data_IF_323574280186
#
_entry.id   IF_323574280186
#
_cell.length_a   1.000
_cell.length_b   1.000
_cell.length_c   1.000
_cell.angle_alpha   90.00
_cell.angle_beta   90.00
_cell.angle_gamma   90.00
#
_symmetry.space_group_name_H-M   'P 1'
#
loop_
_entity.id
_entity.type
_entity.pdbx_description
1 polymer ?
#
# COMPACT_ATOMS: atom_id res chain seq x y z
N UNK A 1 10.03 -4.59 -10.27
CA UNK A 1 9.13 -4.19 -11.44
C UNK A 1 9.38 -4.67 -13.18
N UNK A 2 10.53 -5.38 -13.48
CA UNK A 2 10.23 -6.26 -14.79
C UNK A 2 10.24 -7.79 -14.10
N UNK A 3 10.80 -7.92 -12.85
CA UNK A 3 10.42 -9.29 -12.41
C UNK A 3 9.05 -9.40 -11.70
N UNK A 4 8.76 -8.69 -10.87
CA UNK A 4 7.22 -9.22 -10.01
C UNK A 4 6.10 -9.32 -11.54
N UNK A 5 6.38 -8.51 -12.17
CA UNK A 5 5.21 -8.86 -14.09
C UNK A 5 5.54 -9.76 -14.15
N UNK A 6 6.59 -10.15 -14.17
CA UNK A 6 6.76 -11.92 -14.98
C UNK A 6 6.42 -13.07 -14.06
N UNK A 7 6.58 -12.29 -12.62
CA UNK A 7 5.62 -13.36 -11.62
C UNK A 7 4.18 -13.55 -11.74
N UNK A 8 3.71 -12.53 -12.14
CA UNK A 8 2.48 -12.24 -12.00
C UNK A 8 1.77 -13.11 -13.29
N UNK A 9 2.31 -13.02 -14.40
CA UNK A 9 2.46 -13.53 -15.72
C UNK A 9 2.38 -15.07 -15.87
N UNK A 10 2.79 -15.82 -14.96
CA UNK A 10 3.08 -16.62 -14.49
C UNK A 10 2.05 -17.27 -13.50
N UNK A 11 1.96 -16.54 -12.52
CA UNK A 11 0.19 -17.35 -12.11
C UNK A 11 -0.74 -16.74 -12.86
N UNK A 12 -0.76 -15.64 -13.63
CA UNK A 12 -2.31 -15.56 -14.61
C UNK A 12 -2.42 -16.67 -15.08
N UNK A 13 -1.50 -17.75 -15.85
CA UNK A 13 -1.56 -18.90 -17.07
C UNK A 13 -2.78 -19.54 -16.14
N UNK A 14 -2.70 -19.88 -14.82
CA UNK A 14 -3.19 -20.73 -13.97
C UNK A 14 -4.47 -19.88 -13.02
N UNK A 15 -4.70 -18.64 -13.33
CA UNK A 15 -5.97 -18.05 -12.76
C UNK A 15 -6.76 -17.28 -13.59
N UNK A 16 -6.15 -16.99 -14.48
CA UNK A 16 -6.98 -16.52 -15.98
C UNK A 16 -6.89 -17.01 -17.70
N UNK A 17 -5.87 -18.05 -17.53
CA UNK A 17 -5.69 -18.78 -18.62
C UNK A 17 -6.31 -20.58 -18.49
N UNK A 18 -5.71 -20.96 -17.99
CA UNK A 18 -6.73 -22.27 -17.23
C UNK A 18 -8.22 -21.91 -16.73
N UNK A 19 -8.80 -21.34 -15.78
CA UNK A 19 -9.45 -21.20 -15.82
C UNK A 19 -9.93 -20.02 -16.30
N UNK A 20 -10.90 -19.72 -17.61
CA UNK A 20 -11.76 -18.79 -17.55
C UNK A 20 -12.94 -17.84 -16.89
N UNK A 21 -12.97 -16.59 -17.51
CA UNK A 21 -14.29 -16.02 -16.18
C UNK A 21 -15.69 -16.65 -16.88
N UNK A 22 -16.42 -16.35 -16.11
CA UNK A 22 -18.10 -16.07 -16.83
C UNK A 22 -18.42 -15.13 -17.12
N UNK A 23 -17.92 -13.86 -16.89
CA UNK A 23 -18.11 -12.61 -17.39
C UNK A 23 -17.28 -11.38 -16.52
N UNK A 24 -17.02 -10.40 -18.19
CA UNK A 24 -15.60 -9.38 -17.25
C UNK A 24 -15.79 -8.99 -15.81
N UNK A 25 -17.35 -8.91 -15.13
CA UNK A 25 -17.44 -8.71 -13.61
C UNK A 25 -16.57 -9.57 -12.71
N UNK A 26 -16.51 -10.84 -13.14
CA UNK A 26 -15.30 -11.65 -12.46
C UNK A 26 -14.20 -11.42 -12.61
N UNK A 27 -13.74 -10.54 -13.17
CA UNK A 27 -11.80 -10.56 -13.60
C UNK A 27 -11.10 -10.82 -12.31
N UNK A 28 -11.65 -9.57 -10.88
CA UNK A 28 -10.94 -10.16 -9.73
C UNK A 28 -10.58 -11.41 -9.24
N UNK A 29 -11.04 -12.56 -9.77
CA UNK A 29 -10.19 -13.94 -9.74
C UNK A 29 -9.44 -14.11 -10.23
N UNK A 30 -9.32 -13.70 -11.53
CA UNK A 30 -8.22 -14.07 -12.05
C UNK A 30 -6.92 -13.01 -11.90
N UNK A 31 -7.55 -11.76 -11.78
CA UNK A 31 -6.50 -10.53 -11.84
C UNK A 31 -5.95 -10.73 -9.97
N UNK A 32 -7.04 -10.54 -9.09
CA UNK A 32 -6.23 -10.76 -7.95
C UNK A 32 -5.68 -11.93 -7.24
N UNK A 33 -6.28 -13.59 -7.76
CA UNK A 33 -5.22 -14.63 -7.51
C UNK A 33 -4.27 -14.57 -8.29
N UNK A 34 -3.96 -13.90 -9.26
CA UNK A 34 -1.99 -13.68 -9.69
C UNK A 34 -1.42 -12.79 -8.99
N UNK A 35 -2.23 -11.61 -8.42
CA UNK A 35 -1.18 -10.46 -7.63
C UNK A 35 -0.92 -11.15 -6.08
N UNK A 36 -2.48 -12.01 -5.69
CA UNK A 36 -1.83 -12.28 -4.62
C UNK A 36 -0.92 -13.58 -4.54
N UNK A 37 -0.98 -14.54 -5.38
CA UNK A 37 0.14 -15.32 -5.91
C UNK A 37 1.94 -14.65 -5.88
N UNK A 38 1.69 -13.67 -6.72
CA UNK A 38 3.48 -12.97 -6.73
C UNK A 38 3.50 -12.63 -5.21
N UNK A 39 2.88 -11.77 -4.68
CA UNK A 39 3.15 -11.27 -3.14
C UNK A 39 3.57 -12.13 -2.22
N UNK A 40 2.70 -13.92 -2.15
CA UNK A 40 2.78 -14.48 -1.51
C UNK A 40 4.19 -14.96 -1.77
N UNK A 41 4.46 -15.03 -3.21
CA UNK A 41 5.75 -15.40 -3.38
C UNK A 41 6.92 -14.42 -2.81
N UNK A 42 6.87 -13.68 -2.78
CA UNK A 42 7.85 -12.13 -2.81
C UNK A 42 7.84 -12.19 -1.06
N UNK A 43 6.81 -12.57 -0.37
CA UNK A 43 7.17 -12.54 0.92
C UNK A 43 8.15 -13.79 1.33
N UNK A 44 7.99 -15.01 0.66
CA UNK A 44 8.96 -16.34 1.49
C UNK A 44 10.67 -15.89 1.08
N UNK A 45 11.00 -14.41 0.12
CA UNK A 45 12.46 -14.53 0.08
C UNK A 45 12.60 -13.48 0.87
N UNK A 46 11.53 -12.52 2.02
CA UNK A 46 12.24 -11.71 2.65
C UNK A 46 11.76 -12.03 3.65
N UNK A 47 12.72 -10.91 4.96
CA UNK A 47 12.38 -10.60 6.16
C UNK A 47 12.88 -9.77 7.21
N UNK A 48 12.59 -9.85 8.35
CA UNK A 48 12.81 -8.10 9.16
C UNK A 48 12.21 -7.16 8.70
N UNK A 49 12.76 -5.79 8.04
CA UNK A 49 11.97 -4.58 7.87
C UNK A 49 11.91 -4.79 6.13
N UNK A 50 12.41 -5.39 5.54
CA UNK A 50 12.08 -5.60 4.37
C UNK A 50 10.60 -6.55 3.78
N UNK A 51 10.35 -7.45 4.18
CA UNK A 51 9.37 -7.86 4.37
C UNK A 51 8.15 -6.94 5.04
N UNK A 52 8.41 -5.97 6.38
CA UNK A 52 7.27 -5.00 6.67
C UNK A 52 7.03 -4.30 5.88
N UNK A 53 8.15 -4.03 4.93
CA UNK A 53 8.04 -2.69 3.95
C UNK A 53 7.35 -2.91 2.91
N UNK A 54 7.25 -4.45 2.23
CA UNK A 54 6.69 -4.85 1.17
C UNK A 54 5.34 -5.14 1.81
N UNK A 55 4.76 -5.81 2.63
CA UNK A 55 3.47 -5.97 3.54
C UNK A 55 2.54 -4.54 3.57
N UNK A 56 3.42 -3.64 3.83
CA UNK A 56 2.44 -2.04 4.71
C UNK A 56 2.44 -1.45 2.63
N UNK A 57 3.42 -1.98 1.99
CA UNK A 57 3.65 -1.58 0.60
C UNK A 57 2.29 -2.43 -0.52
N UNK A 58 1.79 -3.29 -0.38
CA UNK A 58 0.77 -3.86 -0.90
C UNK A 58 -0.22 -3.26 -0.41
N UNK A 59 -0.47 -3.23 1.25
CA UNK A 59 -1.88 -2.73 2.17
C UNK A 59 -1.59 -1.10 1.22
N UNK A 60 -0.86 -0.16 1.21
CA UNK A 60 -0.91 1.25 0.46
C UNK A 60 -1.37 1.06 -0.43
N UNK A 61 -1.08 0.02 -1.96
CA UNK A 61 -1.93 0.28 -3.36
C UNK A 61 -3.18 -0.26 -3.08
N UNK A 62 -3.51 -1.09 -2.41
CA UNK A 62 -4.88 -1.82 -2.07
C UNK A 62 -5.86 -0.95 -1.49
N UNK A 63 -5.31 0.30 -0.69
CA UNK A 63 -6.52 1.43 -0.30
C UNK A 63 -6.35 2.61 -0.34
N UNK A 64 -5.24 2.69 -1.68
CA UNK A 64 -5.51 3.93 -2.84
C UNK A 64 -6.57 4.28 -3.04
N UNK A 65 -7.46 3.61 -3.71
CA UNK A 65 -8.71 4.13 -3.91
C UNK A 65 -9.80 2.94 -3.84
N UNK A 66 -9.84 2.81 -2.48
CA UNK A 66 -10.68 1.19 -1.84
C UNK A 66 -12.12 1.85 -1.74
N UNK A 67 -12.15 3.14 -1.40
CA UNK A 67 -13.56 3.91 -1.15
C UNK A 67 -14.80 4.16 -2.45
N UNK A 68 -13.55 3.94 -4.01
CA UNK A 68 -14.10 4.51 -5.14
C UNK A 68 -15.30 3.34 -6.25
N UNK A 69 -14.84 2.09 -5.59
CA UNK A 69 -15.47 1.47 -6.22
C UNK A 69 -15.42 0.02 -5.33
N UNK A 70 -16.55 -1.47 -5.27
CA UNK A 70 -16.11 -2.69 -4.49
C UNK A 70 -15.33 -3.11 -5.83
N UNK A 71 -15.30 -4.27 -5.01
CA UNK A 71 -14.41 -5.57 -6.32
C UNK A 71 -15.68 -6.21 -7.28
N UNK A 72 -16.82 -6.37 -6.74
CA UNK A 72 -18.03 -6.60 -7.51
C UNK A 72 -18.17 -5.78 -8.47
N UNK A 73 -18.07 -4.22 -8.13
CA UNK A 73 -18.41 -3.22 -9.49
C UNK A 73 -17.47 -2.59 -9.83
N UNK A 74 -16.00 -2.79 -9.36
CA UNK A 74 -14.83 -2.54 -10.45
C UNK A 74 -14.90 -2.37 -11.78
N UNK A 75 -15.07 -3.66 -12.43
CA UNK A 75 -15.12 -3.77 -13.77
C UNK A 75 -16.50 -3.27 -14.32
N UNK A 76 -17.73 -2.55 -14.05
CA UNK A 76 -18.36 -2.26 -14.52
C UNK A 76 -18.47 -0.64 -13.96
N UNK A 77 -17.81 -0.14 -13.29
CA UNK A 77 -17.87 1.22 -13.10
C UNK A 77 -16.51 1.96 -13.18
N UNK A 78 -15.38 1.46 -13.50
CA UNK A 78 -13.99 1.95 -13.75
C UNK A 78 -13.37 1.33 -15.44
N UNK A 79 -12.74 2.31 -15.89
CA UNK A 79 -11.68 1.83 -16.89
C UNK A 79 -10.50 0.63 -16.39
N UNK A 80 -10.40 -0.08 -17.44
CA UNK A 80 -9.58 -1.17 -16.78
C UNK A 80 -7.68 -1.29 -17.23
N UNK A 81 -8.05 0.02 -17.44
CA UNK A 81 -6.19 0.78 -17.46
C UNK A 81 -6.52 1.95 -16.10
N UNK A 82 -6.94 2.35 -15.61
CA UNK A 82 -7.03 3.15 -14.43
C UNK A 82 -6.38 3.09 -13.76
N UNK A 83 -5.38 3.18 -12.90
CA UNK A 83 -4.76 3.41 -11.18
C UNK A 83 -6.00 2.32 -10.48
N UNK A 84 -7.23 2.84 -10.68
CA UNK A 84 -8.16 2.85 -9.57
C UNK A 84 -8.64 1.40 -9.75
N UNK A 85 -8.80 1.14 -11.11
CA UNK A 85 -9.19 -0.61 -11.50
C UNK A 85 -7.73 -0.94 -10.66
N UNK A 86 -6.77 -1.04 -11.13
CA UNK A 86 -5.46 -1.84 -10.71
C UNK A 86 -5.22 -1.84 -9.13
N UNK A 87 -5.61 -0.73 -8.41
CA UNK A 87 -5.81 -0.63 -6.92
C UNK A 87 -7.21 -1.10 -6.32
N UNK A 88 -8.09 -1.24 -6.99
CA UNK A 88 -9.34 -2.93 -6.45
C UNK A 88 -9.03 -4.00 -6.81
N UNK A 89 -9.04 -4.11 -8.28
CA UNK A 89 -9.33 -5.69 -9.01
C UNK A 89 -8.16 -6.55 -8.81
N UNK A 90 -6.73 -5.69 -8.37
CA UNK A 90 -5.67 -6.42 -7.99
C UNK A 90 -4.57 -6.60 -6.62
N UNK A 91 -4.68 -5.03 -6.26
CA UNK A 91 -4.18 -5.03 -5.26
C UNK A 91 -5.01 -5.48 -3.77
N UNK A 92 -6.30 -4.47 -4.02
CA UNK A 92 -7.68 -5.05 -2.93
C UNK A 92 -7.70 -6.84 -3.27
N UNK A 93 -8.04 -7.24 -4.44
CA UNK A 93 -8.41 -8.41 -4.45
C UNK A 93 -6.84 -9.49 -4.12
N UNK A 94 -5.93 -9.16 -3.97
CA UNK A 94 -5.24 -10.06 -3.45
C UNK A 94 -4.95 -10.13 -2.26
N UNK A 95 -5.11 -8.44 -1.22
CA UNK A 95 -5.64 -8.66 0.11
C UNK A 95 -6.98 -9.60 0.69
N UNK A 96 -7.94 -9.68 -0.50
CA UNK A 96 -8.95 -10.16 0.16
C UNK A 96 -8.89 -11.67 -0.13
N UNK A 97 -7.75 -12.24 -0.79
CA UNK A 97 -7.52 -13.83 -0.83
C UNK A 97 -6.48 -14.21 0.39
N UNK A 98 -5.35 -12.93 1.11
CA UNK A 98 -4.78 -13.09 2.03
C UNK A 98 -5.78 -13.20 3.09
N UNK A 99 -6.10 -12.34 3.01
CA UNK A 99 -7.95 -12.48 4.60
C UNK A 99 -8.35 -13.58 4.38
N UNK A 100 -9.20 -14.17 3.38
CA UNK A 100 -9.83 -15.42 3.19
C UNK A 100 -9.00 -16.37 4.04
N UNK A 101 -7.52 -16.54 3.50
CA UNK A 101 -6.32 -17.66 4.01
C UNK A 101 -6.15 -17.74 5.47
N UNK A 102 -6.39 -16.43 5.94
CA UNK A 102 -6.03 -16.25 7.63
C UNK A 102 -7.53 -16.92 8.06
N UNK A 103 -8.62 -16.53 7.48
CA UNK A 103 -9.92 -16.44 7.72
C UNK A 103 -10.26 -17.91 7.94
N UNK A 104 -9.80 -19.30 6.67
CA UNK A 104 -10.34 -20.52 6.56
C UNK A 104 -9.29 -21.15 6.94
N UNK A 105 -7.78 -20.52 7.25
CA UNK A 105 -6.64 -21.16 7.05
C UNK A 105 -5.76 -21.83 6.14
N UNK A 106 -4.14 -21.58 6.56
CA UNK A 106 -3.62 -21.91 5.23
C UNK A 106 -3.97 -23.35 4.60
N UNK A 107 -4.27 -24.39 5.40
CA UNK A 107 -4.54 -25.54 5.02
C UNK A 107 -5.75 -25.68 3.77
N UNK A 108 -6.65 -25.00 4.42
CA UNK A 108 -8.03 -25.16 3.67
C UNK A 108 -8.09 -24.24 2.39
N UNK A 109 -7.21 -22.95 2.52
CA UNK A 109 -6.84 -22.36 1.44
C UNK A 109 -6.15 -22.54 0.09
N UNK A 110 -5.59 -23.68 0.48
CA UNK A 110 -4.28 -24.50 -0.48
C UNK A 110 -5.12 -25.65 -1.21
N UNK A 111 -6.34 -26.22 -0.58
CA UNK A 111 -7.25 -27.13 -0.85
C UNK A 111 -8.37 -26.22 -1.52
N UNK A 112 -8.59 -25.33 -1.40
CA UNK A 112 -9.68 -24.49 -2.06
C UNK A 112 -9.40 -23.84 -3.66
N UNK A 113 -7.97 -23.62 -3.72
CA UNK A 113 -7.27 -22.94 -4.97
C UNK A 113 -6.69 -24.21 -5.56
N UNK A 114 -6.67 -25.47 -5.18
CA UNK A 114 -6.01 -26.98 -6.08
C UNK A 114 -7.52 -27.30 -6.47
N UNK A 115 -8.71 -27.44 -5.73
CA UNK A 115 -9.92 -27.74 -5.77
C UNK A 115 -10.80 -26.69 -7.38
N UNK A 116 -10.08 -25.53 -6.88
CA UNK A 116 -11.00 -24.43 -7.73
C UNK A 116 -10.16 -24.58 -9.18
N UNK A 117 -8.75 -24.97 -9.44
CA UNK A 117 -8.15 -25.52 -10.32
C UNK A 117 -8.46 -26.68 -11.29
N UNK A 118 -9.00 -27.77 -10.07
CA UNK A 118 -9.40 -28.92 -10.97
C UNK A 118 -11.09 -28.82 -11.38
N UNK A 119 -11.54 -28.39 -10.84
CA UNK A 119 -12.98 -28.08 -11.39
C UNK A 119 -13.38 -27.52 -12.34
N UNK A 120 -12.67 -26.04 -12.63
CA UNK A 120 -13.04 -25.11 -13.41
C UNK A 120 -11.83 -24.90 -14.56
N UNK A 121 -10.71 -26.21 -14.77
CA UNK A 121 -9.98 -26.44 -15.67
C UNK A 121 -10.75 -26.21 -16.95
N UNK A 122 -10.62 -25.69 -17.67
CA UNK A 122 -10.95 -25.43 -19.26
C UNK A 122 -12.31 -24.78 -19.35
N UNK A 123 -13.25 -24.41 -18.40
CA UNK A 123 -14.38 -24.16 -17.74
C UNK A 123 -14.15 -22.36 -17.31
N UNK A 124 -15.47 -21.88 -17.26
CA UNK A 124 -15.38 -20.42 -16.62
C UNK A 124 -16.14 -20.23 -15.63
N UNK A 125 -15.46 -19.51 -14.27
CA UNK A 125 -15.35 -19.45 -13.05
C UNK A 125 -16.47 -17.98 -12.76
N UNK A 126 -17.08 -17.96 -12.42
CA UNK A 126 -18.14 -16.71 -11.53
C UNK A 126 -17.79 -16.34 -9.83
N UNK A 127 -18.02 -15.13 -9.60
CA UNK A 127 -17.75 -14.82 -7.95
C UNK A 127 -18.55 -15.57 -7.03
N UNK A 128 -19.78 -15.92 -7.46
CA UNK A 128 -20.47 -17.07 -7.22
C UNK A 128 -20.04 -18.45 -6.76
N UNK A 129 -20.03 -18.82 -8.30
CA UNK A 129 -19.04 -20.35 -8.01
C UNK A 129 -17.97 -20.75 -7.02
N UNK A 130 -17.33 -19.24 -7.13
CA UNK A 130 -15.77 -19.05 -5.81
C UNK A 130 -16.79 -19.33 -4.36
N UNK A 131 -17.45 -18.40 -4.05
CA UNK A 131 -17.88 -18.23 -2.94
C UNK A 131 -19.19 -19.13 -2.67
N UNK A 132 -19.83 -20.28 -3.34
CA UNK A 132 -19.83 -21.81 -3.26
C UNK A 132 -18.64 -22.70 -2.81
N UNK A 133 -17.52 -22.60 -3.56
CA UNK A 133 -16.75 -23.36 -3.19
C UNK A 133 -15.74 -23.46 -1.87
N UNK A 134 -16.29 -22.20 -1.76
CA UNK A 134 -15.51 -21.25 -0.49
C UNK A 134 -15.85 -21.92 1.01
N UNK A 135 -17.44 -21.57 1.06
CA UNK A 135 -18.04 -21.86 2.03
C UNK A 135 -17.89 -23.66 2.08
N UNK A 136 -18.05 -24.59 1.17
CA UNK A 136 -18.00 -25.65 0.65
C UNK A 136 -16.49 -26.62 1.82
N UNK A 137 -15.63 -25.49 1.11
CA UNK A 137 -14.32 -26.01 1.88
C UNK A 137 -14.16 -25.22 3.37
N UNK A 138 -14.96 -24.46 3.57
CA UNK A 138 -14.66 -24.23 4.92
C UNK A 138 -15.55 -24.51 6.26
N UNK A 139 -16.62 -25.55 5.32
CA UNK A 139 -17.57 -25.57 5.91
C UNK A 139 -18.25 -24.99 6.73
N UNK A 140 -18.42 -23.73 6.33
CA UNK A 140 -19.53 -22.62 6.71
C UNK A 140 -19.87 -21.94 5.84
N UNK A 141 -21.22 -21.07 5.91
CA UNK A 141 -21.56 -19.96 5.00
C UNK A 141 -20.59 -18.73 4.68
N UNK A 142 -20.03 -18.97 3.81
CA UNK A 142 -19.17 -17.48 3.71
C UNK A 142 -19.35 -16.58 3.28
N UNK A 143 -20.79 -16.14 2.92
CA UNK A 143 -21.48 -15.33 2.47
C UNK A 143 -20.80 -13.76 3.24
N UNK A 144 -20.76 -13.95 4.47
CA UNK A 144 -20.83 -12.69 5.05
C UNK A 144 -18.98 -12.12 5.20
N UNK A 145 -18.26 -12.89 4.81
CA UNK A 145 -17.59 -12.83 3.82
C UNK A 145 -17.57 -11.82 2.71
N UNK A 146 -17.51 -12.22 1.54
CA UNK A 146 -17.73 -11.94 0.56
C UNK A 146 -18.73 -10.79 0.05
N UNK A 147 -19.86 -10.59 0.87
CA UNK A 147 -20.44 -9.79 1.41
C UNK A 147 -19.39 -8.26 1.84
N UNK A 148 -18.86 -8.80 2.88
CA UNK A 148 -18.20 -7.87 3.04
C UNK A 148 -17.21 -7.39 2.47
N UNK A 149 -16.23 -7.82 1.54
CA UNK A 149 -14.84 -7.92 1.52
C UNK A 149 -14.68 -7.85 -0.20
N UNK A 150 -15.72 -8.35 -0.99
CA UNK A 150 -15.90 -8.27 -2.51
C UNK A 150 -17.30 -7.46 -2.83
N UNK A 151 -18.02 -7.15 -2.28
CA UNK A 151 -19.23 -6.37 -2.60
C UNK A 151 -19.47 -5.24 -1.79
N UNK A 152 -18.72 -5.43 -0.66
CA UNK A 152 -18.76 -3.99 0.05
C UNK A 152 -17.59 -3.08 -0.08
N UNK A 153 -17.85 -2.01 -0.27
CA UNK A 153 -16.57 -0.56 0.85
C UNK A 153 -16.72 -0.40 1.46
N UNK A 154 -15.33 0.19 1.94
CA UNK A 154 -14.73 0.92 3.56
C UNK A 154 -13.78 -0.33 3.93
N UNK A 155 -12.88 -0.25 4.79
CA UNK A 155 -11.92 -0.99 6.00
C UNK A 155 -12.11 -1.03 6.74
N UNK A 156 -12.20 -1.65 8.26
CA UNK A 156 -11.77 -1.20 9.37
C UNK A 156 -10.73 -0.39 10.17
N UNK A 157 -11.00 0.80 10.62
CA UNK A 157 -9.76 1.39 11.40
C UNK A 157 -10.13 0.67 12.91
N UNK A 158 -8.90 -0.40 13.73
CA UNK A 158 -8.75 -0.34 14.94
C UNK A 158 -8.28 -0.10 16.09
N UNK A 159 -8.92 0.68 17.19
CA UNK A 159 -8.39 0.99 18.23
C UNK A 159 -8.44 0.53 19.44
N UNK A 160 -7.45 0.55 20.29
CA UNK A 160 -6.74 -0.39 21.47
C UNK A 160 -6.86 0.39 22.78
N UNK A 161 -8.07 -0.17 23.72
CA UNK A 161 -7.94 0.65 24.91
C UNK A 161 -7.82 -0.62 25.70
N UNK A 162 -6.36 -0.22 26.85
CA UNK A 162 -6.08 -1.42 27.62
C UNK A 162 -5.62 -0.70 28.95
N UNK A 163 -5.20 -1.78 30.35
CA UNK A 163 -4.59 -1.21 31.72
C UNK A 163 -3.78 -2.23 31.68
N UNK A 164 -2.56 -1.67 31.90
CA UNK A 164 -1.15 -2.43 32.98
C UNK A 164 -1.50 -2.43 34.05
N UNK A 165 -1.72 -3.48 34.77
CA UNK A 165 -1.80 -4.05 36.06
C UNK A 165 -0.27 -4.66 36.45
N UNK A 166 0.31 -4.64 37.44
CA UNK A 166 1.78 -4.82 38.06
C UNK A 166 0.96 -5.93 39.09
N UNK A 167 1.44 -7.39 39.22
CA UNK A 167 1.08 -8.40 39.54
C UNK A 167 2.12 -8.69 40.88
N UNK A 168 1.06 -9.21 41.96
CA UNK A 168 1.75 -9.51 43.15
C UNK A 168 3.02 -10.47 42.84
N UNK A 169 3.35 -11.17 41.77
CA UNK A 169 4.36 -12.42 41.47
C UNK A 169 5.42 -11.48 40.41
N UNK A 170 5.10 -10.16 40.41
CA UNK A 170 6.39 -9.56 39.82
C UNK A 170 6.04 -9.12 38.29
N UNK A 171 5.24 -9.43 37.83
CA UNK A 171 4.64 -9.80 36.54
C UNK A 171 3.72 -8.45 36.09
N UNK A 172 3.33 -8.42 34.68
CA UNK A 172 2.89 -7.23 34.08
C UNK A 172 1.68 -8.09 33.73
N UNK A 173 0.30 -7.49 33.87
CA UNK A 173 -1.21 -7.60 33.41
C UNK A 173 -1.65 -6.81 32.20
N UNK A 174 -1.81 -7.13 30.99
CA UNK A 174 -2.30 -6.07 30.39
C UNK A 174 -3.97 -6.93 29.41
N UNK A 175 -4.58 -5.50 30.14
CA UNK A 175 -5.98 -6.04 29.89
C UNK A 175 -6.81 -4.95 29.17
N UNK A 176 -7.33 -5.32 28.32
CA UNK A 176 -7.92 -4.32 27.19
C UNK A 176 -9.08 -4.93 26.41
N UNK A 177 -9.58 -3.79 25.30
CA UNK A 177 -10.45 -4.24 24.41
C UNK A 177 -10.01 -3.78 23.07
N UNK A 178 -9.54 -4.40 22.01
CA UNK A 178 -9.65 -3.89 20.66
C UNK A 178 -10.87 -3.53 20.15
N UNK A 179 -11.59 -2.24 19.55
CA UNK A 179 -11.99 -2.24 18.83
C UNK A 179 -12.21 -1.53 17.49
N UNK A 180 -13.30 -1.47 16.97
CA UNK A 180 -13.67 -0.78 15.28
C UNK A 180 -14.52 -1.02 14.56
N UNK A 181 -14.38 -0.15 13.57
CA UNK A 181 -15.48 0.63 13.01
C UNK A 181 -16.44 0.35 12.06
N UNK A 182 -16.34 -0.97 11.61
CA UNK A 182 -17.31 -2.00 10.88
C UNK A 182 -18.53 -2.36 11.59
N UNK A 183 -20.07 -2.66 11.15
CA UNK A 183 -21.09 -3.24 12.05
C UNK A 183 -20.39 -4.57 12.48
N UNK A 184 -20.23 -5.32 10.91
CA UNK A 184 -20.36 -7.19 11.52
C UNK A 184 -19.22 -7.71 10.63
N UNK A 185 -17.87 -6.78 10.88
CA UNK A 185 -16.67 -7.69 11.17
C UNK A 185 -16.60 -8.94 11.49
N UNK A 186 -16.33 -10.05 10.92
CA UNK A 186 -15.92 -11.15 11.65
C UNK A 186 -14.89 -11.84 10.68
N UNK A 187 -13.81 -11.64 11.50
CA UNK A 187 -12.40 -12.44 10.87
C UNK A 187 -11.34 -12.18 12.21
N UNK A 188 -10.39 -13.89 12.33
CA UNK A 188 -9.52 -13.59 13.44
C UNK A 188 -8.17 -12.35 13.13
N UNK A 189 -8.29 -11.96 13.66
CA UNK A 189 -6.92 -10.84 13.80
C UNK A 189 -5.85 -10.92 14.83
N UNK A 190 -4.68 -10.70 14.39
CA UNK A 190 -3.32 -10.76 15.73
C UNK A 190 -3.04 -9.79 16.01
N UNK A 191 -3.15 -9.53 17.36
CA UNK A 191 -2.57 -8.82 18.67
C UNK A 191 -1.13 -8.98 19.04
N UNK A 192 -0.45 -7.99 18.98
CA UNK A 192 1.33 -8.56 19.39
C UNK A 192 1.12 -7.65 20.72
N UNK A 193 1.59 -8.10 21.99
CA UNK A 193 2.00 -7.15 23.29
C UNK A 193 3.45 -7.09 22.95
N UNK A 194 4.05 -5.99 22.73
CA UNK A 194 5.65 -5.98 22.76
C UNK A 194 5.84 -5.32 24.52
N UNK A 195 6.60 -5.88 24.89
CA UNK A 195 7.23 -6.33 26.34
C UNK A 195 9.20 -5.59 26.18
N UNK A 196 9.18 -5.28 27.59
CA UNK A 196 11.18 -5.44 27.95
C UNK A 196 11.12 -6.56 27.83
N UNK A 197 12.25 -6.99 26.63
CA UNK A 197 12.66 -8.31 26.67
C UNK A 197 11.95 -9.75 25.57
N UNK A 198 10.66 -9.55 25.48
CA UNK A 198 10.04 -9.90 24.76
C UNK A 198 8.44 -10.05 24.01
N UNK A 199 8.42 -10.19 22.78
CA UNK A 199 6.87 -9.70 22.18
C UNK A 199 5.94 -11.09 22.58
N UNK A 200 4.87 -10.79 22.88
CA UNK A 200 3.98 -11.91 22.71
C UNK A 200 2.55 -11.55 21.72
N UNK A 201 2.48 -12.64 20.65
CA UNK A 201 1.24 -12.70 20.10
C UNK A 201 -0.13 -13.84 20.40
N UNK A 202 -1.14 -13.35 19.96
CA UNK A 202 -2.19 -13.95 20.21
C UNK A 202 -3.15 -13.47 18.65
N UNK A 203 -4.11 -14.53 18.80
CA UNK A 203 -4.56 -13.74 17.47
C UNK A 203 -6.41 -14.27 18.45
N UNK A 204 -7.22 -13.57 17.91
CA UNK A 204 -8.43 -12.79 18.66
C UNK A 204 -9.57 -12.27 17.49
N UNK A 205 -10.46 -13.68 17.73
CA UNK A 205 -11.69 -13.88 16.80
C UNK A 205 -12.44 -12.23 16.89
N UNK A 206 -12.30 -11.71 15.67
CA UNK A 206 -13.50 -10.74 16.28
C UNK A 206 -14.86 -10.89 15.46
N UNK A 207 -16.12 -10.67 16.16
CA UNK A 207 -17.00 -10.50 15.70
C UNK A 207 -17.83 -9.26 16.20
N UNK A 208 -18.29 -8.56 15.12
CA UNK A 208 -18.89 -7.05 15.52
C UNK A 208 -17.84 -6.03 16.32
N UNK A 209 -18.24 -5.00 16.61
CA UNK A 209 -17.30 -4.14 16.81
C UNK A 209 -16.45 -3.95 17.79
N UNK A 210 -16.52 -5.80 18.89
CA UNK A 210 -15.56 -5.23 19.81
C UNK A 210 -14.73 -6.69 20.29
N UNK A 211 -13.17 -6.84 20.41
CA UNK A 211 -13.11 -7.69 21.57
C UNK A 211 -12.26 -7.70 22.43
N UNK A 212 -11.89 -8.56 24.04
CA UNK A 212 -11.50 -8.15 24.35
C UNK A 212 -10.11 -9.14 24.74
N UNK A 213 -8.96 -8.87 25.21
CA UNK A 213 -7.77 -9.17 25.14
C UNK A 213 -7.08 -9.21 26.50
N UNK A 214 -6.13 -10.28 27.02
CA UNK A 214 -5.14 -10.00 28.15
C UNK A 214 -4.28 -11.44 27.68
N UNK A 215 -3.25 -10.72 28.10
CA UNK A 215 -1.97 -10.84 28.07
C UNK A 215 -1.37 -10.81 29.71
N UNK A 216 -0.21 -11.72 30.16
CA UNK A 216 0.62 -11.63 30.69
C UNK A 216 2.27 -11.38 30.82
N UNK A 217 3.41 -10.62 30.73
CA UNK A 217 4.33 -10.14 30.38
C UNK A 217 5.30 -10.42 32.09
N UNK A 218 6.37 -10.55 31.61
CA UNK A 218 7.52 -10.62 32.94
C UNK A 218 8.29 -8.83 32.69
N UNK A 219 8.06 -8.66 31.41
CA UNK A 219 8.94 -7.39 30.65
C UNK A 219 7.62 -6.40 31.04
N UNK A 220 8.26 -4.92 31.42
CA UNK A 220 7.21 -3.44 31.10
C UNK A 220 6.69 -4.05 30.02
N UNK A 221 4.80 -3.82 29.79
CA UNK A 221 4.59 -3.35 28.56
C UNK A 221 4.93 -1.71 27.72
N UNK A 222 4.81 -2.26 26.82
CA UNK A 222 5.21 -0.90 25.71
C UNK A 222 3.82 -0.43 25.07
N UNK A 223 3.48 -1.37 24.10
CA UNK A 223 2.54 -1.42 23.31
C UNK A 223 1.59 -2.20 22.61
N UNK A 224 0.44 -2.60 22.62
CA UNK A 224 -0.07 -3.65 21.91
C UNK A 224 -0.66 -2.91 20.67
N UNK A 225 -0.09 -3.69 19.66
CA UNK A 225 -0.22 -3.54 18.18
C UNK A 225 -1.29 -4.40 17.54
N UNK A 226 -1.89 -3.65 16.91
CA UNK A 226 -2.73 -4.20 16.17
C UNK A 226 -2.24 -5.13 14.29
N UNK A 227 -2.58 -6.42 14.13
CA UNK A 227 -2.53 -6.77 12.84
C UNK A 227 -0.59 -6.40 12.65
N UNK A 228 0.05 -6.89 13.32
CA UNK A 228 1.84 -6.43 13.37
C UNK A 228 2.23 -6.66 12.05
N UNK A 229 1.46 -7.70 11.15
CA UNK A 229 1.80 -7.74 9.73
C UNK A 229 1.14 -7.84 8.53
N UNK A 230 0.25 -6.81 8.98
CA UNK A 230 -0.56 -5.85 7.88
C UNK A 230 -1.29 -7.06 6.61
N UNK A 231 -2.05 -8.32 7.79
CA UNK A 231 -2.50 -9.56 6.95
C UNK A 231 -4.15 -8.74 6.77
N UNK A 232 -4.53 -7.60 7.13
CA UNK A 232 -5.68 -7.38 7.33
C UNK A 232 -5.92 -6.05 6.31
N UNK A 233 -7.07 -5.70 5.74
CA UNK A 233 -6.85 -4.42 4.78
C UNK A 233 -7.69 -3.63 5.86
N UNK A 234 -6.95 -2.78 6.40
CA UNK A 234 -7.70 -1.87 7.25
C UNK A 234 -7.11 -0.03 7.13
N UNK A 235 -7.41 0.42 7.13
CA UNK A 235 -7.37 1.58 7.55
C UNK A 235 -6.19 2.32 9.49
N UNK A 236 -5.30 3.11 8.70
CA UNK A 236 -4.47 3.39 10.42
C UNK A 236 -4.04 4.83 10.28
N UNK A 237 -3.85 5.75 11.16
CA UNK A 237 -3.59 7.29 11.10
C UNK A 237 -2.18 7.43 10.47
N UNK A 238 -1.38 6.04 10.55
CA UNK A 238 0.45 6.07 9.71
C UNK A 238 0.34 5.95 8.10
N UNK A 239 -1.31 5.14 8.01
CA UNK A 239 -1.26 4.79 6.33
C UNK A 239 -1.92 6.19 5.90
N UNK A 240 -2.64 6.57 6.26
CA UNK A 240 -3.70 7.85 5.90
C UNK A 240 -2.73 8.58 5.12
N UNK A 241 -1.26 9.47 5.45
CA UNK A 241 -1.20 10.72 5.10
C UNK A 241 -0.21 9.61 3.34
N UNK A 242 -0.06 9.03 3.73
CA UNK A 242 0.98 7.69 2.41
C UNK A 242 0.02 7.59 1.64
N UNK A 243 -1.31 6.79 1.92
CA UNK A 243 -2.44 6.15 0.54
C UNK A 243 -3.09 7.63 0.03
N UNK A 244 -3.09 9.02 0.78
CA UNK A 244 -3.98 10.23 0.21
C UNK A 244 -2.96 10.57 -0.63
N UNK A 245 -1.61 10.33 -0.75
CA UNK A 245 -0.28 11.40 -1.44
C UNK A 245 -0.16 10.38 -2.51
N UNK A 246 -0.29 8.80 -2.37
CA UNK A 246 0.09 7.88 -3.28
C UNK A 246 -1.48 8.01 -4.08
N UNK A 247 -2.60 7.98 -3.99
CA UNK A 247 -3.57 8.54 -4.78
C UNK A 247 -2.94 9.67 -5.90
N UNK A 248 -2.48 11.09 -5.05
CA UNK A 248 -2.14 12.03 -5.85
C UNK A 248 -1.43 11.83 -6.94
N UNK A 249 -0.01 10.51 -6.27
CA UNK A 249 0.77 10.29 -7.66
C UNK A 249 0.28 9.60 -8.55
N UNK A 250 -0.43 8.79 -8.68
CA UNK A 250 -1.10 7.84 -9.56
C UNK A 250 -2.29 8.62 -10.65
N UNK A 251 -3.18 10.08 -10.08
CA UNK A 251 -3.59 10.92 -10.84
C UNK A 251 -2.76 11.94 -11.64
N UNK A 252 -1.67 11.88 -10.80
CA UNK A 252 -0.56 12.99 -11.73
C UNK A 252 -0.03 11.92 -13.14
N UNK A 253 -0.29 11.00 -12.61
CA UNK A 253 0.45 9.90 -14.09
C UNK A 253 -0.72 9.90 -14.80
N UNK A 254 -2.04 9.95 -14.79
CA UNK A 254 -3.20 10.27 -15.64
C UNK A 254 -3.28 11.39 -15.75
N UNK A 255 -2.59 12.77 -15.64
CA UNK A 255 -2.35 13.87 -16.09
C UNK A 255 -4.07 14.40 -15.43
N UNK A 256 -4.10 13.48 -14.08
CA UNK A 256 -4.92 14.71 -13.48
C UNK A 256 -4.86 15.61 -12.16
N UNK A 257 -4.51 16.56 -13.02
CA UNK A 257 -3.65 17.56 -12.05
C UNK A 257 -3.85 18.21 -11.11
N UNK A 258 -5.54 18.69 -11.00
CA UNK A 258 -6.16 19.37 -10.15
C UNK A 258 -6.14 18.19 -8.61
N UNK A 259 -6.70 17.42 -9.44
CA UNK A 259 -7.10 16.26 -8.44
C UNK A 259 -5.79 15.55 -7.75
N UNK A 260 -4.74 15.80 -8.07
CA UNK A 260 -3.70 15.72 -7.95
C UNK A 260 -3.01 16.51 -6.89
N UNK A 261 -2.97 17.29 -7.11
CA UNK A 261 -2.95 18.74 -6.00
C UNK A 261 -4.01 18.60 -4.96
N UNK A 262 -5.06 18.73 -5.11
CA UNK A 262 -5.64 18.28 -4.15
C UNK A 262 -5.71 16.96 -2.97
N UNK A 263 -4.88 16.20 -3.50
CA UNK A 263 -4.72 15.12 -2.91
C UNK A 263 -3.12 15.62 -1.79
N UNK A 264 -2.38 16.09 -2.47
CA UNK A 264 -1.29 16.58 -1.89
C UNK A 264 -1.31 17.41 -1.09
N UNK A 265 -2.08 18.51 -1.22
CA UNK A 265 -2.64 19.68 -0.26
C UNK A 265 -3.39 18.62 1.10
N UNK A 266 -4.64 17.89 0.79
CA UNK A 266 -4.63 16.85 1.75
C UNK A 266 -3.75 16.03 2.75
N UNK A 267 -2.83 15.47 2.73
CA UNK A 267 -2.45 15.05 2.63
C UNK A 267 -1.29 15.62 3.69
N UNK A 268 -0.76 17.28 3.19
CA UNK A 268 -0.21 18.27 4.10
C UNK A 268 -0.99 18.70 5.16
N UNK A 269 -2.16 19.03 4.88
CA UNK A 269 -3.02 18.81 6.32
C UNK A 269 -3.09 17.98 7.36
N UNK A 270 -2.69 16.44 7.15
CA UNK A 270 -2.23 15.83 8.47
C UNK A 270 -0.74 15.51 8.82
N UNK A 271 -0.08 16.10 7.82
CA UNK A 271 1.44 16.01 8.30
C UNK A 271 2.05 17.12 7.61
N UNK A 272 2.36 18.47 8.19
CA UNK A 272 2.95 19.56 7.41
C UNK A 272 4.21 19.25 7.03
N UNK A 273 4.98 18.84 7.72
CA UNK A 273 6.60 18.67 7.55
C UNK A 273 6.53 17.41 6.61
N UNK A 274 6.18 16.85 5.89
CA UNK A 274 5.93 16.07 5.55
C UNK A 274 7.11 15.90 3.57
N UNK A 275 8.26 15.51 3.77
CA UNK A 275 9.16 16.24 2.67
C UNK A 275 8.64 15.20 1.64
N UNK A 276 8.49 13.80 1.58
CA UNK A 276 7.69 13.26 0.43
C UNK A 276 6.39 14.02 -0.23
N UNK A 277 5.63 14.06 0.75
CA UNK A 277 4.59 14.73 -0.36
C UNK A 277 4.67 16.44 -0.49
N UNK A 278 5.56 17.03 0.04
CA UNK A 278 6.01 18.40 -0.93
C UNK A 278 7.06 17.88 -1.99
N UNK A 279 8.00 17.49 -2.09
CA UNK A 279 8.59 16.64 -3.29
C UNK A 279 7.87 16.15 -4.28
N UNK A 280 6.40 15.25 -4.19
CA UNK A 280 5.68 14.89 -5.18
C UNK A 280 5.06 16.04 -5.25
N UNK A 281 4.43 17.16 -4.77
CA UNK A 281 3.58 18.17 -4.89
C UNK A 281 4.84 19.12 -5.84
N UNK A 282 5.69 19.42 -5.67
CA UNK A 282 6.80 19.94 -6.35
C UNK A 282 7.48 19.24 -7.61
N UNK A 283 7.33 18.17 -7.69
CA UNK A 283 7.48 17.56 -9.17
C UNK A 283 5.82 17.99 -9.71
N UNK A 284 4.75 17.46 -9.36
CA UNK A 284 3.70 18.78 -10.27
C UNK A 284 3.47 19.61 -10.55
N UNK A 285 3.95 20.48 -10.03
CA UNK A 285 3.94 21.81 -10.62
C UNK A 285 5.10 22.24 -11.44
N UNK A 286 6.61 21.09 -11.61
CA UNK A 286 7.23 21.37 -12.42
C UNK A 286 7.24 21.01 -13.81
N UNK A 287 6.34 19.58 -13.59
CA UNK A 287 5.61 19.04 -15.07
C UNK A 287 4.36 20.30 -15.33
N UNK A 288 3.71 20.89 -14.42
CA UNK A 288 2.92 22.33 -15.25
C UNK A 288 4.11 23.27 -15.83
N UNK A 289 5.04 23.05 -15.53
CA UNK A 289 5.96 24.41 -15.90
C UNK A 289 5.51 25.64 -15.07
N UNK A 290 4.74 25.51 -13.69
CA UNK A 290 4.85 26.18 -12.50
C UNK A 290 6.15 26.53 -11.64
N UNK A 291 6.94 26.78 -12.22
CA UNK A 291 8.87 27.00 -11.97
C UNK A 291 8.52 27.73 -10.36
N UNK A 292 8.36 28.34 -10.00
CA UNK A 292 8.43 29.20 -8.86
C UNK A 292 7.34 28.41 -7.75
N UNK A 293 6.23 27.65 -7.77
CA UNK A 293 5.76 27.17 -7.01
C UNK A 293 6.37 25.94 -7.16
N UNK A 294 7.07 24.66 -7.95
CA UNK A 294 8.05 23.86 -7.84
C UNK A 294 9.20 23.96 -7.08
N UNK A 295 9.57 25.39 -7.27
CA UNK A 295 10.97 25.74 -6.32
C UNK A 295 10.24 25.88 -4.78
N UNK A 296 9.60 26.71 -4.60
CA UNK A 296 8.97 26.43 -3.38
C UNK A 296 8.75 25.63 -2.58
N UNK A 297 7.93 24.17 -3.23
CA UNK A 297 7.85 23.26 -2.79
C UNK A 297 9.08 22.41 -2.27
N UNK A 298 9.73 22.12 -3.35
CA UNK A 298 11.16 21.61 -3.13
C UNK A 298 12.13 22.24 -2.05
N UNK A 299 11.77 23.29 -1.77
CA UNK A 299 12.28 24.10 -0.53
C UNK A 299 12.04 23.58 0.82
N UNK A 300 9.89 23.22 0.82
CA UNK A 300 9.71 22.80 1.91
C UNK A 300 10.20 21.68 2.20
N UNK A 301 10.28 20.80 1.06
CA UNK A 301 10.64 19.43 1.43
C UNK A 301 11.95 19.10 1.96
N UNK A 302 12.98 19.97 1.34
CA UNK A 302 14.33 20.35 2.30
C UNK A 302 14.37 20.69 3.60
N UNK A 303 13.92 21.17 4.35
CA UNK A 303 13.38 21.61 5.24
C UNK A 303 12.46 21.19 5.92
N UNK A 304 11.93 19.85 5.37
CA UNK A 304 10.73 19.13 6.30
C UNK A 304 11.15 17.76 6.76
N UNK A 305 10.84 16.88 6.83
CA UNK A 305 10.94 14.91 7.78
C UNK A 305 12.43 14.82 7.12
N UNK A 306 12.50 15.28 5.85
CA UNK A 306 13.91 14.61 4.88
C UNK A 306 13.45 12.57 4.90
N UNK A 307 12.31 12.15 5.03
CA UNK A 307 12.34 10.78 4.86
C UNK A 307 11.38 10.51 3.61
N UNK A 308 11.53 9.54 3.18
CA UNK A 308 12.72 8.97 3.03
C UNK A 308 14.31 9.88 2.63
N UNK A 309 15.44 9.23 2.83
CA UNK A 309 16.98 9.50 2.83
C UNK A 309 16.92 10.95 1.77
N UNK A 310 16.89 9.51 0.48
CA UNK A 310 17.01 10.01 -0.71
C UNK A 310 16.23 11.13 -1.26
N UNK A 311 14.82 11.61 -0.73
CA UNK A 311 14.28 13.18 -0.93
C UNK A 311 15.43 14.40 -0.80
N UNK A 312 16.33 14.33 -0.15
CA UNK A 312 17.37 15.53 0.06
C UNK A 312 17.97 15.84 -1.39
N UNK A 313 18.81 14.47 -1.66
CA UNK A 313 19.00 14.51 -3.02
C UNK A 313 18.12 14.70 -4.23
N UNK A 314 17.31 14.36 -4.49
CA UNK A 314 16.56 14.04 -5.49
C UNK A 314 15.60 15.71 -5.52
N UNK A 315 15.50 16.30 -3.89
CA UNK A 315 15.26 17.51 -4.26
C UNK A 315 15.78 18.82 -4.47
N UNK A 316 16.80 18.80 -4.13
CA UNK A 316 18.08 19.62 -5.14
C UNK A 316 18.13 19.43 -6.10
N UNK A 317 18.13 18.32 -6.93
CA UNK A 317 18.41 17.82 -8.54
C UNK A 317 17.09 19.06 -9.36
N UNK A 318 15.84 18.15 -8.19
CA UNK A 318 14.77 18.89 -9.15
C UNK A 318 14.48 20.60 -9.01
N UNK A 319 14.91 20.92 -8.17
CA UNK A 319 15.25 22.00 -7.75
C UNK A 319 16.33 23.15 -8.61
N UNK A 320 17.43 22.37 -8.92
CA UNK A 320 18.00 22.65 -9.98
C UNK A 320 17.75 23.02 -11.36
N UNK A 321 16.45 21.44 -11.96
CA UNK A 321 16.09 21.74 -12.98
C UNK A 321 15.29 22.75 -13.35
N UNK A 322 14.01 22.91 -12.02
CA UNK A 322 13.13 24.15 -11.61
C UNK A 322 14.11 26.08 -12.04
N UNK A 323 15.38 25.80 -11.36
CA UNK A 323 16.50 26.97 -11.36
C UNK A 323 16.77 27.11 -13.44
N UNK A 324 17.35 25.86 -13.81
CA UNK A 324 18.01 25.88 -14.84
C UNK A 324 16.76 26.46 -16.19
N UNK A 325 15.49 25.98 -16.08
CA UNK A 325 14.08 25.87 -17.04
C UNK A 325 13.71 27.68 -16.57
N UNK A 326 14.18 27.89 -15.66
CA UNK A 326 13.96 29.63 -15.02
C UNK A 326 15.28 30.63 -15.74
N UNK A 327 16.17 30.11 -16.15
CA UNK A 327 17.41 30.62 -16.89
C UNK A 327 18.39 31.11 -15.79
N UNK A 328 18.44 30.64 -14.64
CA UNK A 328 19.11 31.16 -13.56
C UNK A 328 20.08 29.72 -13.16
N UNK A 329 20.90 29.64 -14.04
CA UNK A 329 21.78 28.66 -14.09
C UNK A 329 22.60 28.21 -13.00
N UNK A 330 23.17 29.95 -12.45
CA UNK A 330 24.27 29.87 -10.88
C UNK A 330 23.46 29.47 -10.48
N UNK A 331 22.44 29.07 -10.15
CA UNK A 331 21.67 28.86 -9.02
C UNK A 331 21.22 27.65 -8.85
N UNK A 332 20.90 26.43 -10.47
CA UNK A 332 20.92 25.83 -10.67
C UNK A 332 22.21 24.92 -10.57
N UNK A 333 23.48 24.85 -10.50
CA UNK A 333 24.75 24.85 -10.26
C UNK A 333 25.23 24.68 -8.96
N UNK A 334 24.38 25.50 -8.07
CA UNK A 334 24.86 25.54 -6.71
C UNK A 334 23.65 23.95 -5.98
N UNK A 335 22.83 24.13 -6.37
CA UNK A 335 21.80 23.06 -6.31
C UNK A 335 22.12 21.48 -6.52
N UNK A 336 23.28 21.60 -7.85
CA UNK A 336 23.93 20.58 -8.46
C UNK A 336 24.92 19.84 -7.59
N UNK A 337 25.69 20.87 -6.98
CA UNK A 337 26.76 21.13 -6.40
C UNK A 337 26.70 20.15 -4.86
N UNK A 338 25.13 20.67 -4.45
CA UNK A 338 24.73 20.29 -2.88
C UNK A 338 24.16 18.82 -3.55
N UNK A 339 23.54 18.38 -4.42
CA UNK A 339 23.30 17.00 -4.70
C UNK A 339 24.63 15.98 -4.53
N UNK A 340 25.70 16.54 -5.26
CA UNK A 340 26.78 15.84 -5.37
C UNK A 340 27.46 15.58 -3.79
N UNK A 341 27.94 16.61 -3.32
CA UNK A 341 28.49 16.83 -1.75
C UNK A 341 27.98 15.88 -0.98
N UNK A 342 26.06 15.84 -1.02
CA UNK A 342 25.41 14.52 0.18
C UNK A 342 26.00 13.71 -0.54
N UNK A 343 26.84 12.77 -0.89
CA UNK A 343 27.41 11.92 -1.42
C UNK A 343 26.11 10.41 -1.17
N UNK A 344 24.32 10.94 -1.24
CA UNK A 344 23.76 9.84 -1.70
C UNK A 344 23.37 9.87 -2.55
N UNK A 345 23.70 8.12 -3.42
CA UNK A 345 23.30 8.09 -4.58
C UNK A 345 22.07 6.56 -4.86
N UNK A 346 20.86 7.31 -4.80
CA UNK A 346 19.64 6.49 -4.53
C UNK A 346 19.51 6.99 -5.88
N UNK A 347 18.98 5.61 -6.77
CA UNK A 347 18.65 5.65 -7.99
C UNK A 347 19.63 6.54 -9.23
N UNK A 348 20.64 6.51 -8.92
CA UNK A 348 22.09 7.10 -10.03
C UNK A 348 21.75 8.34 -9.38
N UNK A 349 21.34 9.11 -8.49
CA UNK A 349 21.10 10.66 -8.43
C UNK A 349 22.64 11.59 -8.66
N UNK A 350 23.19 10.95 -7.91
CA UNK A 350 25.02 11.47 -8.50
C UNK A 350 25.32 11.38 -10.11
N UNK A 351 25.16 10.54 -10.31
CA UNK A 351 25.18 10.26 -12.21
C UNK A 351 24.41 11.35 -12.74
N UNK A 352 22.99 11.52 -12.30
CA UNK A 352 22.05 12.92 -12.83
C UNK A 352 22.64 14.06 -12.47
N UNK A 353 23.04 14.34 -11.03
CA UNK A 353 23.17 15.54 -10.98
C UNK A 353 24.62 15.93 -11.35
N UNK A 354 25.65 15.29 -11.72
CA UNK A 354 26.59 15.14 -13.00
C UNK A 354 25.95 15.39 -14.19
N UNK A 355 25.40 14.91 -14.69
CA UNK A 355 24.74 14.89 -15.96
C UNK A 355 24.25 16.41 -16.34
N UNK A 356 23.49 16.97 -15.15
CA UNK A 356 22.63 18.60 -15.34
C UNK A 356 23.92 19.58 -15.12
N UNK A 357 25.09 19.37 -14.17
CA UNK A 357 26.01 19.75 -14.22
C UNK A 357 26.80 20.34 -15.69
N UNK A 358 26.94 19.89 -15.94
CA UNK A 358 27.37 19.57 -17.47
C UNK A 358 26.38 20.06 -19.06
N UNK A 359 25.77 19.67 -18.76
CA UNK A 359 24.74 20.10 -19.51
C UNK A 359 23.09 21.04 -18.69
N UNK A 360 22.62 21.79 -19.33
CA UNK A 360 21.29 22.22 -18.46
C UNK A 360 20.36 21.81 -18.60
N UNK A 361 19.27 21.74 -17.87
CA UNK A 361 18.16 20.93 -18.07
C UNK A 361 17.31 21.45 -18.86
N UNK A 362 16.86 20.75 -20.23
CA UNK A 362 15.86 21.76 -20.59
C UNK A 362 14.17 21.11 -20.56
N UNK A 363 13.60 21.77 -20.25
CA UNK A 363 11.77 21.42 -20.28
C UNK A 363 11.29 21.24 -20.98
N UNK A 364 11.76 21.63 -22.74
CA UNK A 364 11.66 21.06 -23.79
C UNK A 364 11.98 20.03 -24.36
N UNK A 365 12.86 19.39 -23.99
CA UNK A 365 13.24 17.99 -24.82
C UNK A 365 13.04 16.76 -23.75
N UNK A 366 12.61 17.35 -22.77
CA UNK A 366 12.61 15.66 -21.54
C UNK A 366 10.81 15.30 -21.75
N UNK A 367 10.36 13.89 -22.20
CA UNK A 367 9.04 13.92 -22.30
C UNK A 367 9.25 13.35 -20.75
N UNK A 368 7.48 13.51 -20.54
CA UNK A 368 6.72 13.56 -19.20
C UNK A 368 7.26 12.35 -18.46
N UNK A 369 7.41 11.22 -18.64
CA UNK A 369 7.92 10.12 -17.85
C UNK A 369 9.59 10.10 -17.37
N UNK A 370 9.85 10.86 -17.60
CA UNK A 370 11.77 11.27 -17.23
C UNK A 370 11.25 11.95 -16.11
N UNK A 371 10.36 13.15 -16.43
CA UNK A 371 10.23 13.61 -14.93
C UNK A 371 9.94 12.53 -12.98
N UNK A 372 9.54 11.97 -13.55
CA UNK A 372 8.72 10.76 -12.25
C UNK A 372 9.85 10.62 -11.52
N UNK A 373 8.96 10.37 -9.95
CA UNK A 373 9.99 9.98 -8.73
C UNK A 373 10.63 9.15 -8.93
N UNK A 374 12.06 9.12 -8.50
CA UNK A 374 12.75 7.71 -8.01
C UNK A 374 11.83 7.07 -7.37
N UNK A 375 11.71 5.41 -7.77
CA UNK A 375 11.02 4.26 -7.12
C UNK A 375 10.03 4.14 -6.64
N UNK A 376 9.06 4.77 -7.80
CA UNK A 376 7.73 4.41 -8.16
C UNK A 376 7.86 3.02 -8.54
#
# INVERSE_FOLDING_TARGET
>A
MPEEKLQREVAYQWWGQTVGLKSFDDAWLSQGLAEWSTFAFRETNLTGGALEAAQREQQERALTFEQTASIARAPSALDDQSAAYQSIVFHKGAMVFRMLRETIGKEKFDWLLHNFLEQYRGKNASIDDFEHLTSQVAAENMRYFFAQWVEGTGVPEFTVDYQIIRTRAGKFRTRGTVKQTLETLRMPVELMLRAEGDNQTTTTKIEGKSEDFDFESNGQPIEVVVDPNYKILRMSDDLRVSIIARRGIEQMKEGLYAEAQQQFEAALKLDRSNSWVYYNLGMLYLEQRNWQQALDNFEAALNGTLKPTWIEVWARIKRGNAYDAKGERNRAVTEYNKAITSGINYDNAQAVAKKFLATPFDPKAVQSAELMSPGN
#
